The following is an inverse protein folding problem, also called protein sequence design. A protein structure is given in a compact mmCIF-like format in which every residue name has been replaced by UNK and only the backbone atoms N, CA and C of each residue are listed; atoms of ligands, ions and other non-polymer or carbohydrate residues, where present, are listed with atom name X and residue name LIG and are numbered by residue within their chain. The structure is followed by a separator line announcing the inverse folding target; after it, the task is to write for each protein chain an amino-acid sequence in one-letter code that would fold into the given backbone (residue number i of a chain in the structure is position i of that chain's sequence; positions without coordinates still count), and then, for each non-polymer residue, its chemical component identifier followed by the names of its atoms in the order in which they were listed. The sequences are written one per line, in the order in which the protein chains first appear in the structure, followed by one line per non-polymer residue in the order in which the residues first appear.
data_IF_341358915525
#
_entry.id   IF_341358915525
#
_cell.length_a   1.000
_cell.length_b   1.000
_cell.length_c   1.000
_cell.angle_alpha   90.00
_cell.angle_beta   90.00
_cell.angle_gamma   90.00
#
_symmetry.space_group_name_H-M   'P 1'
#
loop_
_entity.id
_entity.type
_entity.pdbx_description
1 polymer ?
#
# COMPACT_ATOMS: atom_id res chain seq x y z
N UNK A 1 -3.23 -14.67 -22.44
CA UNK A 1 -3.95 -15.43 -21.46
C UNK A 1 -4.31 -14.34 -20.70
N UNK A 2 -5.87 -14.32 -20.70
CA UNK A 2 -6.86 -13.52 -20.15
C UNK A 2 -6.34 -13.75 -18.53
N UNK A 3 -6.35 -12.96 -17.96
CA UNK A 3 -5.98 -13.13 -16.20
C UNK A 3 -7.46 -12.33 -15.93
N UNK A 4 -7.95 -13.66 -15.18
CA UNK A 4 -9.51 -12.64 -14.49
C UNK A 4 -9.32 -11.54 -13.70
N UNK A 5 -9.99 -10.64 -13.64
CA UNK A 5 -9.54 -9.30 -12.89
C UNK A 5 -9.67 -9.74 -10.72
N UNK A 6 -10.69 -10.63 -11.44
CA UNK A 6 -11.17 -11.30 -10.04
C UNK A 6 -9.84 -12.62 -9.46
N UNK A 7 -8.97 -13.04 -9.91
CA UNK A 7 -8.02 -13.50 -9.50
C UNK A 7 -6.58 -12.89 -9.05
N UNK A 8 -6.57 -11.44 -10.15
CA UNK A 8 -5.44 -11.17 -9.97
C UNK A 8 -5.89 -9.87 -8.53
N UNK A 9 -7.14 -9.45 -8.13
CA UNK A 9 -6.85 -9.04 -6.94
C UNK A 9 -7.08 -10.16 -6.05
N UNK A 10 -7.18 -11.33 -6.09
CA UNK A 10 -7.18 -12.15 -5.07
C UNK A 10 -5.60 -12.45 -4.83
N UNK A 11 -4.89 -12.32 -5.53
CA UNK A 11 -3.33 -12.92 -5.75
C UNK A 11 -2.54 -11.54 -5.25
N UNK A 12 -3.09 -10.53 -5.58
CA UNK A 12 -2.40 -9.00 -5.12
C UNK A 12 -2.79 -8.60 -3.35
N UNK A 13 -4.27 -9.38 -2.71
CA UNK A 13 -4.30 -9.10 -1.50
C UNK A 13 -3.55 -9.91 -0.84
N UNK A 14 -3.46 -11.23 -0.91
CA UNK A 14 -3.21 -12.67 -0.66
C UNK A 14 -1.71 -12.23 -0.41
N UNK A 15 -0.98 -11.57 -1.12
CA UNK A 15 0.84 -11.51 -1.50
C UNK A 15 0.99 -10.01 -0.79
N UNK A 16 -0.09 -9.29 -0.12
CA UNK A 16 -0.02 -8.08 0.78
C UNK A 16 0.22 -8.51 1.69
N UNK A 17 -0.73 -9.25 2.58
CA UNK A 17 -1.39 -10.30 3.41
C UNK A 17 -0.32 -10.72 3.79
N UNK A 18 0.42 -11.36 3.33
CA UNK A 18 1.46 -12.54 3.40
C UNK A 18 3.05 -11.94 3.56
N UNK A 19 2.83 -10.69 2.95
CA UNK A 19 4.59 -10.25 3.31
C UNK A 19 4.28 -9.29 3.95
N UNK A 20 3.07 -9.04 4.46
CA UNK A 20 3.23 -8.29 5.87
C UNK A 20 3.13 -9.08 7.42
N UNK A 21 2.58 -10.18 6.82
CA UNK A 21 2.81 -11.01 8.27
C UNK A 21 4.81 -11.17 8.06
N UNK A 22 5.38 -11.88 7.32
CA UNK A 22 7.16 -11.87 7.11
C UNK A 22 7.67 -10.42 7.53
N UNK A 23 6.98 -9.14 7.21
CA UNK A 23 7.61 -8.38 7.58
C UNK A 23 7.43 -7.97 9.09
N UNK A 24 6.29 -8.02 10.00
CA UNK A 24 6.19 -7.68 11.39
C UNK A 24 7.03 -8.08 12.32
N UNK A 25 7.89 -9.30 11.45
CA UNK A 25 8.49 -9.55 12.42
C UNK A 25 9.85 -9.41 12.50
N UNK A 26 10.43 -8.30 10.87
CA UNK A 26 11.55 -8.45 10.34
C UNK A 26 11.84 -6.78 10.57
N UNK A 27 10.87 -5.73 10.68
CA UNK A 27 11.41 -4.64 10.95
C UNK A 27 11.18 -4.37 12.47
N UNK A 28 12.20 -3.16 13.33
CA UNK A 28 12.08 -2.34 14.55
C UNK A 28 10.42 -1.76 14.31
N UNK A 29 9.98 -1.45 15.30
CA UNK A 29 9.18 -0.04 15.17
C UNK A 29 9.86 0.83 15.05
N UNK A 30 9.96 1.56 14.15
CA UNK A 30 10.27 3.03 14.00
C UNK A 30 9.93 3.94 14.97
N UNK A 31 10.47 4.21 15.82
CA UNK A 31 10.33 5.34 16.84
C UNK A 31 10.41 6.97 15.78
N UNK A 32 9.19 7.77 15.56
CA UNK A 32 9.08 8.48 14.81
C UNK A 32 8.96 9.46 15.53
N UNK A 33 9.76 9.92 16.57
CA UNK A 33 9.56 11.72 17.53
C UNK A 33 9.08 12.36 16.62
N UNK A 34 7.76 12.69 16.82
CA UNK A 34 6.88 14.32 16.37
C UNK A 34 6.14 14.05 17.42
N UNK A 35 5.26 15.23 17.76
CA UNK A 35 4.23 15.40 18.16
C UNK A 35 2.70 15.19 17.82
N UNK A 36 2.87 13.49 17.38
CA UNK A 36 1.48 13.24 16.36
C UNK A 36 0.80 12.61 17.42
N UNK A 37 -0.54 13.20 17.09
CA UNK A 37 -1.43 13.28 18.01
C UNK A 37 -1.61 11.07 18.06
N UNK A 38 -1.25 10.73 19.40
CA UNK A 38 -1.11 9.22 19.51
C UNK A 38 -2.68 8.41 19.16
N UNK A 39 -2.59 7.45 18.24
CA UNK A 39 -3.99 7.13 17.80
C UNK A 39 -3.98 5.97 18.64
N UNK A 40 -5.26 5.70 18.83
CA UNK A 40 -5.93 4.95 19.81
C UNK A 40 -6.05 3.40 19.18
N UNK A 41 -5.09 3.11 17.79
CA UNK A 41 -4.36 1.87 17.01
C UNK A 41 -3.29 2.01 16.44
N UNK A 42 -3.19 1.07 16.49
CA UNK A 42 -1.44 0.46 15.22
C UNK A 42 -1.71 1.36 14.06
N UNK A 43 -0.48 1.98 14.04
CA UNK A 43 -0.30 2.46 12.54
C UNK A 43 0.92 2.49 12.05
N UNK A 44 1.31 1.89 10.88
CA UNK A 44 2.62 1.68 9.81
C UNK A 44 2.63 1.91 8.53
N UNK A 45 3.50 2.48 8.41
CA UNK A 45 3.25 2.96 6.58
C UNK A 45 5.15 2.33 6.71
N UNK A 46 4.84 1.34 5.20
CA UNK A 46 6.20 0.85 4.94
C UNK A 46 5.84 0.80 3.19
N UNK A 47 6.95 0.42 2.53
CA UNK A 47 7.87 0.08 0.94
C UNK A 47 7.20 -1.24 0.97
N UNK A 48 6.29 -1.38 0.12
CA UNK A 48 6.22 -3.14 -0.25
C UNK A 48 6.53 -3.08 -1.82
N UNK A 49 8.07 -4.07 -1.32
CA UNK A 49 8.78 -4.53 -2.83
C UNK A 49 7.81 -5.23 -4.10
N UNK A 50 8.13 -4.77 -4.82
CA UNK A 50 6.99 -5.39 -6.70
C UNK A 50 8.76 -5.55 -7.22
N UNK A 51 9.47 -5.63 -7.50
CA UNK A 51 11.13 -5.50 -7.77
C UNK A 51 10.67 -5.49 -9.26
N UNK A 52 10.82 -6.27 -10.45
CA UNK A 52 10.55 -5.67 -11.89
C UNK A 52 8.95 -6.12 -12.17
N UNK A 53 8.36 -5.27 -11.97
CA UNK A 53 6.82 -4.89 -12.26
C UNK A 53 6.71 -5.12 -13.54
N UNK A 54 5.21 -6.05 -14.39
CA UNK A 54 4.99 -6.35 -15.47
C UNK A 54 3.59 -5.06 -15.59
N UNK A 55 3.89 -3.50 -16.42
CA UNK A 55 2.65 -2.88 -16.42
C UNK A 55 1.59 -4.00 -17.94
N UNK A 56 0.72 -3.53 -17.85
CA UNK A 56 -0.64 -3.60 -18.74
C UNK A 56 0.00 -3.72 -20.18
N UNK A 57 0.83 -2.64 -20.08
CA UNK A 57 1.18 -1.74 -21.41
C UNK A 57 2.40 -3.19 -22.04
N UNK A 58 2.48 -3.93 -21.33
CA UNK A 58 3.84 -4.88 -21.37
C UNK A 58 5.55 -4.44 -21.28
N UNK A 59 5.10 -3.22 -20.51
CA UNK A 59 6.64 -2.79 -20.16
C UNK A 59 6.94 -3.12 -18.48
N UNK A 60 8.69 -2.99 -18.30
CA UNK A 60 8.74 -3.10 -17.28
C UNK A 60 8.96 -1.94 -16.11
N UNK A 61 8.55 -1.84 -15.38
CA UNK A 61 8.63 -0.81 -14.04
C UNK A 61 10.09 -1.73 -12.98
N UNK A 62 10.93 -1.05 -13.59
CA UNK A 62 11.86 -1.70 -12.47
C UNK A 62 12.19 -1.33 -10.83
N UNK A 63 13.24 -2.25 -9.99
CA UNK A 63 12.66 -1.50 -8.42
C UNK A 63 11.66 -1.45 -8.40
N UNK A 64 10.43 -1.59 -9.15
CA UNK A 64 8.84 -1.15 -8.20
C UNK A 64 8.49 -1.43 -6.82
N UNK A 65 7.69 -0.17 -6.42
CA UNK A 65 7.72 -0.56 -4.90
C UNK A 65 5.94 0.15 -4.63
N UNK A 66 5.65 -0.06 -3.59
CA UNK A 66 4.15 0.59 -3.16
C UNK A 66 4.52 1.02 -2.16
N UNK A 67 4.08 2.12 -1.64
CA UNK A 67 3.80 3.08 0.17
C UNK A 67 3.12 2.19 0.72
N UNK A 68 2.99 1.73 1.26
CA UNK A 68 1.77 0.71 1.96
C UNK A 68 1.36 1.79 3.14
N UNK A 69 0.14 1.60 3.65
CA UNK A 69 -0.20 2.36 5.00
C UNK A 69 -1.29 1.54 5.99
N UNK A 70 -0.74 0.60 7.03
CA UNK A 70 -1.78 -0.32 7.56
C UNK A 70 -2.05 0.54 9.11
N UNK A 71 -3.29 0.61 9.04
CA UNK A 71 -4.30 1.05 10.58
C UNK A 71 -4.55 -0.44 10.89
N UNK A 72 -4.87 -0.40 12.49
CA UNK A 72 -5.55 -1.58 12.85
C UNK A 72 -4.31 -3.15 12.86
N UNK A 73 -5.07 -3.63 13.69
CA UNK A 73 -4.39 -5.26 13.21
C UNK A 73 -4.68 -6.34 12.57
N UNK A 74 -3.86 -7.64 11.97
CA UNK A 74 -4.92 -8.59 11.59
C UNK A 74 -5.21 -9.58 12.40
N UNK A 75 -6.23 -10.04 12.64
CA UNK A 75 -6.42 -10.85 13.47
C UNK A 75 -6.39 -12.23 13.24
N UNK A 76 -5.93 -13.41 13.78
CA UNK A 76 -5.50 -14.79 13.49
C UNK A 76 -5.95 -15.11 12.51
N UNK A 77 -7.38 -15.19 12.38
CA UNK A 77 -7.95 -15.95 11.19
C UNK A 77 -7.51 -14.96 9.78
N UNK A 78 -7.11 -13.97 9.97
CA UNK A 78 -6.77 -12.80 8.71
C UNK A 78 -8.45 -12.54 8.16
N UNK A 79 -9.20 -12.52 8.66
CA UNK A 79 -10.75 -12.20 8.13
C UNK A 79 -11.16 -10.91 8.15
N UNK A 80 -10.76 -10.50 8.67
CA UNK A 80 -11.16 -8.71 8.99
C UNK A 80 -9.85 -7.71 8.28
N UNK A 81 -9.49 -7.95 7.20
CA UNK A 81 -8.56 -7.34 6.27
C UNK A 81 -9.61 -6.38 5.35
N UNK A 82 -8.86 -5.20 4.98
CA UNK A 82 -9.95 -4.36 4.25
C UNK A 82 -8.79 -3.88 3.56
N UNK A 83 -8.78 -4.03 1.53
CA UNK A 83 -7.75 -2.90 0.98
C UNK A 83 -8.83 -1.61 0.69
N UNK A 84 -7.68 -0.50 1.46
CA UNK A 84 -8.60 0.58 0.58
C UNK A 84 -7.58 1.56 -0.07
N UNK A 85 -7.84 1.29 -1.04
CA UNK A 85 -6.68 2.28 -2.31
C UNK A 85 -7.06 3.71 -1.89
N UNK A 86 -5.95 4.51 -2.03
CA UNK A 86 -6.20 6.20 -2.31
C UNK A 86 -6.82 6.23 -3.71
N UNK A 87 -7.79 7.31 -4.12
CA UNK A 87 -8.30 7.90 -4.81
C UNK A 87 -7.21 8.79 -5.98
N UNK A 88 -7.66 9.28 -7.13
CA UNK A 88 -6.61 9.74 -8.01
C UNK A 88 -6.77 10.98 -7.05
N UNK A 89 -4.86 11.22 -7.03
CA UNK A 89 -4.39 13.26 -6.36
C UNK A 89 -4.52 12.99 -4.75
N UNK A 90 -5.33 11.71 -4.60
CA UNK A 90 -5.20 11.19 -2.55
C UNK A 90 -3.65 10.39 -2.63
N UNK A 91 -4.05 10.34 -1.11
CA UNK A 91 -2.53 9.43 -0.18
C UNK A 91 -3.40 8.76 0.65
N UNK A 92 -2.22 7.78 1.60
CA UNK A 92 -3.09 7.47 2.61
C UNK A 92 -3.60 8.11 3.83
N UNK A 93 -2.53 9.47 4.25
CA UNK A 93 -3.43 10.51 5.22
C UNK A 93 -4.52 10.94 4.75
N UNK A 94 -4.77 10.98 3.41
CA UNK A 94 -6.34 11.58 3.14
C UNK A 94 -7.28 10.18 3.32
N UNK A 95 -6.55 9.18 3.41
CA UNK A 95 -8.09 7.93 3.43
C UNK A 95 -8.14 8.18 5.29
N UNK A 96 -7.26 8.45 6.02
CA UNK A 96 -7.39 8.25 7.43
C UNK A 96 -8.02 9.52 7.97
N UNK A 97 -9.08 10.17 6.72
CA UNK A 97 -10.07 10.93 7.38
C UNK A 97 -11.27 9.97 7.53
N UNK A 98 -11.33 9.16 7.24
CA UNK A 98 -12.52 8.30 6.58
C UNK A 98 -12.56 6.99 8.15
N UNK A 99 -11.22 6.83 8.58
CA UNK A 99 -11.09 5.84 9.80
C UNK A 99 -12.01 6.88 11.00
N UNK A 100 -12.14 5.84 11.95
CA UNK A 100 -12.90 5.87 13.28
C UNK A 100 -13.50 4.92 14.28
N UNK A 101 -13.17 4.85 15.39
CA UNK A 101 -13.84 3.61 16.41
C UNK A 101 -15.35 3.73 16.15
N UNK A 102 -16.50 4.99 15.64
CA UNK A 102 -16.87 4.62 15.32
C UNK A 102 -17.91 5.19 13.76
N UNK A 103 -17.04 5.00 13.20
CA UNK A 103 -17.45 4.70 11.52
C UNK A 103 -17.36 3.26 10.72
N UNK A 104 -17.64 2.96 9.73
CA UNK A 104 -17.38 1.71 8.69
C UNK A 104 -16.51 0.98 8.57
N UNK A 105 -14.81 1.94 8.82
CA UNK A 105 -13.64 2.16 8.67
C UNK A 105 -13.11 1.78 10.15
N UNK A 106 -13.32 0.90 10.93
CA UNK A 106 -12.64 0.97 12.49
C UNK A 106 -11.74 0.13 12.57
N UNK A 107 -10.11 0.61 12.78
CA UNK A 107 -9.13 0.23 12.77
C UNK A 107 -8.83 -0.60 14.59
N UNK A 108 -9.76 -0.72 15.49
CA UNK A 108 -10.22 -1.44 16.51
C UNK A 108 -10.08 -2.67 15.91
N UNK A 109 -10.97 -2.33 14.83
CA UNK A 109 -12.16 -3.87 14.51
C UNK A 109 -11.48 -4.78 13.00
N UNK A 110 -10.95 -3.72 12.12
CA UNK A 110 -10.10 -3.96 11.23
C UNK A 110 -8.78 -4.18 10.98
N UNK A 111 -8.10 -4.67 9.90
CA UNK A 111 -6.60 -4.05 9.98
C UNK A 111 -6.89 -3.43 7.69
N UNK A 112 -7.11 -2.16 8.18
CA UNK A 112 -7.41 -1.48 6.94
C UNK A 112 -5.78 -0.93 6.02
N UNK A 113 -5.52 -1.59 4.80
CA UNK A 113 -4.50 -1.98 4.23
C UNK A 113 -4.89 -0.29 2.87
N UNK A 114 -4.13 0.26 2.75
CA UNK A 114 -3.98 1.49 2.38
C UNK A 114 -3.04 1.99 1.10
N UNK A 115 -3.03 0.73 0.06
CA UNK A 115 -2.20 1.20 -0.61
C UNK A 115 -2.00 2.72 -1.51
N UNK A 116 -1.02 3.15 -1.36
CA UNK A 116 -0.74 4.33 -2.57
C UNK A 116 -0.56 3.94 -4.33
N UNK A 117 -1.02 4.97 -4.68
CA UNK A 117 -1.01 4.61 -6.43
C UNK A 117 0.22 4.71 -6.93
N UNK A 118 0.56 4.50 -8.01
CA UNK A 118 1.58 4.64 -8.61
C UNK A 118 1.67 6.06 -9.14
N UNK A 119 2.54 6.67 -9.32
CA UNK A 119 2.23 7.68 -10.08
C UNK A 119 1.82 8.96 -8.72
N UNK A 120 1.53 8.38 -7.65
CA UNK A 120 1.15 9.26 -6.33
C UNK A 120 2.60 10.19 -5.74
N UNK A 121 3.73 10.37 -5.89
CA UNK A 121 4.61 10.25 -5.75
C UNK A 121 5.07 9.70 -4.38
N UNK A 122 4.12 8.74 -3.51
CA UNK A 122 4.63 8.14 -2.47
C UNK A 122 4.99 6.76 -2.88
N UNK A 123 4.71 6.06 -3.98
CA UNK A 123 4.68 4.49 -4.44
C UNK A 123 5.66 5.20 -5.61
N UNK A 124 6.27 3.82 -6.22
CA UNK A 124 7.21 4.42 -7.50
C UNK A 124 6.24 5.26 -8.56
N UNK A 125 7.15 6.67 -8.92
CA UNK A 125 6.65 8.00 -9.49
C UNK A 125 7.30 7.94 -10.53
N UNK A 126 7.21 9.02 -11.59
CA UNK A 126 8.58 9.34 -12.50
C UNK A 126 9.42 10.74 -11.60
N UNK A 127 9.11 11.10 -9.87
CA UNK A 127 9.86 11.98 -9.34
C UNK A 127 10.67 11.10 -8.77
N UNK A 128 10.64 9.70 -8.12
CA UNK A 128 11.28 8.82 -7.32
C UNK A 128 11.69 7.57 -7.72
N UNK A 129 12.00 7.16 -8.89
CA UNK A 129 12.39 6.32 -9.76
C UNK A 129 13.96 6.69 -10.31
N UNK A 130 14.86 5.27 -10.50
CA UNK A 130 15.69 5.67 -11.20
C UNK A 130 16.14 6.68 -12.57
N UNK A 131 16.97 7.00 -12.61
CA UNK A 131 17.86 7.79 -13.78
C UNK A 131 16.90 7.29 -15.04
N UNK A 132 16.81 5.72 -15.49
CA UNK A 132 16.16 5.58 -16.69
C UNK A 132 14.87 5.07 -17.00
N UNK A 133 14.31 5.76 -15.72
CA UNK A 133 12.50 5.54 -15.65
C UNK A 133 12.37 6.38 -15.23
N UNK A 134 13.07 8.07 -14.67
CA UNK A 134 12.48 8.73 -14.10
C UNK A 134 11.67 10.05 -15.42
N UNK A 135 10.97 10.85 -15.26
CA UNK A 135 10.45 12.48 -15.46
C UNK A 135 9.60 11.32 -16.72
N UNK A 136 10.05 12.31 -18.25
CA UNK A 136 9.19 11.97 -19.18
C UNK A 136 9.44 9.72 -19.89
N UNK A 137 10.35 9.78 -19.03
CA UNK A 137 10.84 8.05 -19.00
C UNK A 137 10.36 7.15 -18.32
N UNK A 138 9.40 7.79 -17.56
CA UNK A 138 8.27 6.60 -16.77
C UNK A 138 7.74 6.02 -17.35
N UNK A 139 7.59 4.28 -17.38
CA UNK A 139 6.35 4.07 -18.13
C UNK A 139 4.92 3.93 -17.72
N UNK A 140 3.84 4.50 -18.96
CA UNK A 140 2.59 4.45 -18.98
C UNK A 140 2.08 3.52 -18.10
N UNK A 141 1.72 4.03 -17.30
CA UNK A 141 0.93 3.57 -16.13
C UNK A 141 -0.84 3.32 -16.39
N UNK A 142 -1.64 2.37 -16.55
CA UNK A 142 -3.27 2.80 -16.27
C UNK A 142 -3.48 1.92 -15.09
N UNK A 143 -4.98 2.70 -14.64
CA UNK A 143 -5.95 2.46 -13.54
C UNK A 143 -7.07 1.55 -13.98
#
# INVERSE_FOLDING_TARGET
MNLDRRKFFDYSVKAIALAYLSMINLFPKANISGDEKKLPWSSNTFKFPLENFKLQSGEILKNAFLLVDVNGELNQSKSNAIIFATCFAGSHKFNQMAYGINRALNPLKYCIITPNLFCSGYSSSPSNTSPLQDGPRFPSVTY
#
